data_IF_281192109966
#
_entry.id   IF_281192109966
#
_cell.length_a   1.000
_cell.length_b   1.000
_cell.length_c   1.000
_cell.angle_alpha   90.00
_cell.angle_beta   90.00
_cell.angle_gamma   90.00
#
_symmetry.space_group_name_H-M   'P 1'
#
loop_
_entity.id
_entity.type
_entity.pdbx_description
1 polymer ?
#
# COMPACT_ATOMS: atom_id res chain seq x y z
N UNK A 1 15.00 6.69 4.44
CA UNK A 1 15.26 6.84 3.08
C UNK A 1 14.27 7.68 2.28
N UNK A 2 13.81 8.52 1.20
CA UNK A 2 12.35 9.23 0.21
C UNK A 2 12.92 8.14 -0.69
N UNK A 3 11.33 7.74 -1.36
CA UNK A 3 11.44 7.55 -3.04
C UNK A 3 9.82 7.80 -3.49
N UNK A 4 9.90 8.55 -4.45
CA UNK A 4 8.81 9.15 -5.16
C UNK A 4 8.95 8.57 -6.92
N UNK A 5 7.62 8.93 -7.34
CA UNK A 5 8.43 8.57 -9.25
C UNK A 5 8.08 10.20 -9.51
N UNK A 6 9.33 10.52 -9.96
CA UNK A 6 9.30 11.47 -10.91
C UNK A 6 8.94 12.27 -11.74
N UNK A 7 8.56 11.10 -13.09
CA UNK A 7 8.76 11.35 -14.44
C UNK A 7 7.53 10.43 -15.18
N UNK A 8 6.93 11.42 -16.62
CA UNK A 8 5.74 9.88 -17.12
C UNK A 8 6.62 8.37 -17.26
N UNK A 9 5.81 7.58 -17.59
CA UNK A 9 6.14 6.71 -17.38
C UNK A 9 7.24 6.10 -19.10
N UNK A 10 8.24 5.62 -18.92
CA UNK A 10 9.35 5.39 -19.85
C UNK A 10 8.50 4.24 -20.58
N UNK A 11 8.12 4.06 -21.58
CA UNK A 11 7.74 2.50 -21.91
C UNK A 11 9.02 2.50 -23.37
N UNK A 12 9.96 1.62 -22.99
CA UNK A 12 10.77 0.80 -24.21
C UNK A 12 10.71 -0.11 -24.32
N UNK A 13 10.97 -0.67 -25.58
CA UNK A 13 10.33 -2.09 -26.24
C UNK A 13 9.51 -2.90 -25.29
N UNK A 14 8.30 -2.72 -25.15
CA UNK A 14 6.88 -3.15 -24.60
C UNK A 14 7.65 -3.15 -23.23
N UNK A 15 8.64 -2.63 -22.40
CA UNK A 15 8.06 -2.34 -20.48
C UNK A 15 8.24 -1.22 -20.58
N UNK A 16 7.51 -0.98 -19.77
CA UNK A 16 6.78 0.27 -18.87
C UNK A 16 7.95 -0.01 -17.55
N UNK A 17 8.73 0.94 -17.97
CA UNK A 17 9.87 1.21 -16.43
C UNK A 17 9.31 3.00 -15.84
N UNK A 18 9.63 2.88 -14.76
CA UNK A 18 9.08 4.20 -14.16
C UNK A 18 10.65 4.58 -13.21
N UNK A 19 10.98 5.87 -13.80
CA UNK A 19 12.22 6.79 -12.88
C UNK A 19 11.52 7.01 -11.35
N UNK A 20 12.30 6.67 -10.43
CA UNK A 20 12.22 6.54 -9.15
C UNK A 20 13.22 7.31 -8.74
N UNK A 21 13.02 8.40 -8.28
CA UNK A 21 13.96 9.52 -7.39
C UNK A 21 14.10 8.83 -6.12
N UNK A 22 15.30 8.75 -5.52
CA UNK A 22 15.08 8.02 -4.38
C UNK A 22 16.37 9.01 -3.24
N UNK A 23 15.84 9.70 -2.27
CA UNK A 23 16.92 10.49 -1.62
C UNK A 23 17.46 9.95 -0.32
N UNK A 24 18.60 9.27 -0.53
CA UNK A 24 19.50 8.28 0.47
C UNK A 24 19.67 9.41 2.09
N UNK A 25 20.14 8.89 3.18
CA UNK A 25 20.43 9.79 4.40
C UNK A 25 21.46 10.33 4.66
N UNK A 26 22.13 10.33 3.70
CA UNK A 26 23.48 11.04 3.66
C UNK A 26 23.28 12.33 2.59
N UNK A 27 22.23 12.53 2.15
CA UNK A 27 21.52 13.33 1.09
C UNK A 27 21.87 12.80 -0.08
N UNK A 28 22.33 11.65 -0.42
CA UNK A 28 22.41 11.41 -2.16
C UNK A 28 21.06 11.34 -2.73
N UNK A 29 20.83 12.09 -3.97
CA UNK A 29 19.86 11.57 -4.21
C UNK A 29 20.22 10.73 -5.93
N UNK A 30 19.22 9.74 -6.47
CA UNK A 30 19.24 9.08 -7.61
C UNK A 30 18.34 8.99 -8.23
N UNK A 31 18.26 8.89 -9.09
CA UNK A 31 16.90 8.06 -10.03
C UNK A 31 17.42 6.92 -10.30
N UNK A 32 16.60 5.80 -10.11
CA UNK A 32 16.27 4.98 -10.44
C UNK A 32 15.42 4.48 -11.76
N UNK A 33 15.73 3.64 -12.96
CA UNK A 33 14.74 3.18 -13.24
C UNK A 33 14.30 1.32 -13.43
N UNK A 34 12.60 1.23 -12.78
CA UNK A 34 12.70 0.04 -12.61
C UNK A 34 11.61 -0.05 -13.35
N UNK A 35 10.83 -1.71 -13.71
CA UNK A 35 9.57 -2.12 -13.82
C UNK A 35 8.91 -2.63 -12.86
N UNK A 36 7.22 -2.28 -13.19
CA UNK A 36 6.01 -2.74 -12.52
C UNK A 36 6.56 -4.23 -12.13
N UNK A 37 7.43 -5.34 -13.02
CA UNK A 37 7.80 -6.58 -12.39
C UNK A 37 9.27 -6.13 -11.30
N UNK A 38 9.99 -5.23 -11.01
CA UNK A 38 10.99 -5.44 -10.51
C UNK A 38 10.09 -4.67 -9.30
N UNK A 39 9.53 -4.34 -9.07
CA UNK A 39 8.54 -3.91 -7.67
C UNK A 39 7.55 -5.29 -7.56
N UNK A 40 6.92 -5.89 -8.07
CA UNK A 40 6.69 -6.93 -8.05
C UNK A 40 7.71 -8.00 -7.39
N UNK A 41 8.86 -8.37 -7.97
CA UNK A 41 9.65 -9.34 -7.21
C UNK A 41 10.47 -8.37 -6.03
N UNK A 42 10.67 -7.36 -5.60
CA UNK A 42 10.35 -6.80 -4.39
C UNK A 42 9.53 -6.99 -2.90
N UNK A 43 8.50 -7.10 -3.77
CA UNK A 43 7.24 -7.28 -2.76
C UNK A 43 7.00 -8.45 -2.24
N UNK A 44 7.03 -9.84 -3.04
CA UNK A 44 7.34 -10.88 -3.07
C UNK A 44 8.64 -11.58 -2.12
N UNK A 45 9.51 -11.02 -2.69
CA UNK A 45 10.71 -10.96 -1.58
C UNK A 45 11.16 -10.78 -0.13
N UNK A 46 10.02 -9.73 -0.05
CA UNK A 46 9.68 -9.11 1.43
C UNK A 46 8.80 -9.85 1.70
N UNK A 47 7.36 -10.37 1.34
CA UNK A 47 6.71 -11.44 1.78
C UNK A 47 7.11 -12.47 2.61
N UNK A 48 8.64 -13.39 1.47
CA UNK A 48 9.22 -14.46 2.02
C UNK A 48 9.64 -14.13 3.00
N UNK A 49 10.92 -12.90 3.19
CA UNK A 49 11.35 -12.64 4.33
C UNK A 49 10.81 -12.39 5.62
N UNK A 50 9.57 -11.36 5.93
CA UNK A 50 9.05 -11.03 6.68
C UNK A 50 7.58 -11.71 6.50
N UNK A 51 7.31 -12.84 6.76
CA UNK A 51 6.00 -13.83 6.79
C UNK A 51 5.01 -13.44 7.93
N UNK A 52 5.75 -12.66 8.85
CA UNK A 52 4.64 -12.32 10.12
C UNK A 52 4.27 -11.12 10.08
N UNK A 53 5.14 -10.14 9.24
CA UNK A 53 4.54 -8.79 8.74
C UNK A 53 3.38 -9.04 8.19
N UNK A 54 3.24 -9.71 7.28
CA UNK A 54 1.92 -9.62 5.89
C UNK A 54 0.88 -9.78 6.56
N UNK A 55 0.18 -9.97 7.84
CA UNK A 55 -0.38 -10.02 8.82
C UNK A 55 -1.42 -11.76 8.58
N UNK A 56 -0.12 -12.25 8.65
CA UNK A 56 -0.30 -13.66 9.05
C UNK A 56 0.03 -13.90 10.88
N UNK A 57 -0.43 -14.82 10.80
CA UNK A 57 -0.26 -15.35 12.85
C UNK A 57 -1.15 -14.88 13.76
N UNK A 58 -2.14 -14.08 13.46
CA UNK A 58 -2.48 -13.60 14.25
C UNK A 58 -1.94 -11.82 14.74
N UNK A 59 -0.91 -11.47 13.50
CA UNK A 59 -0.58 -10.40 14.20
C UNK A 59 -0.95 -9.29 13.05
N UNK A 60 -0.45 -8.24 13.33
CA UNK A 60 -1.29 -6.97 12.50
C UNK A 60 -0.31 -6.83 11.40
N UNK A 61 -0.88 -6.78 10.04
CA UNK A 61 -0.24 -6.32 8.93
C UNK A 61 0.52 -5.33 8.65
N UNK A 62 1.95 -5.25 8.65
CA UNK A 62 3.05 -3.78 8.26
C UNK A 62 3.00 -3.83 7.14
N UNK A 63 3.58 -4.59 6.10
CA UNK A 63 3.65 -4.63 4.99
C UNK A 63 2.89 -3.73 4.19
N UNK A 64 2.60 -3.30 3.53
CA UNK A 64 1.63 -2.27 2.40
C UNK A 64 1.46 -3.31 1.36
N UNK A 65 0.21 -3.45 0.99
CA UNK A 65 -0.48 -3.73 -0.21
C UNK A 65 0.11 -3.02 -1.72
N UNK A 66 0.66 -4.09 -2.34
CA UNK A 66 1.15 -3.94 -4.17
C UNK A 66 -0.40 -4.21 -4.50
N UNK A 67 -0.83 -2.92 -5.34
CA UNK A 67 -2.01 -2.54 -6.31
C UNK A 67 -1.12 -3.66 -7.33
N UNK A 68 -2.73 -4.50 -8.10
CA UNK A 68 -2.26 -5.19 -9.22
C UNK A 68 -2.33 -4.27 -10.15
N UNK A 69 -1.52 -5.15 -11.38
CA UNK A 69 -1.04 -4.45 -12.78
C UNK A 69 -2.46 -3.26 -13.20
N UNK A 70 -3.99 -4.47 -13.42
CA UNK A 70 -5.05 -3.88 -13.90
C UNK A 70 -5.71 -2.43 -12.81
N UNK A 71 -5.60 -2.78 -11.17
CA UNK A 71 -5.82 -1.80 -10.59
C UNK A 71 -4.77 -0.45 -10.84
N UNK A 72 -3.66 -0.48 -10.88
CA UNK A 72 -2.79 0.73 -11.20
C UNK A 72 -2.95 1.55 -13.05
N UNK A 73 -3.22 0.81 -13.89
CA UNK A 73 -3.13 1.12 -15.67
C UNK A 73 -4.52 1.64 -15.44
N UNK A 74 -5.85 0.67 -15.17
CA UNK A 74 -7.01 0.84 -15.34
C UNK A 74 -7.52 1.96 -14.36
N UNK A 75 -7.23 2.36 -13.55
CA UNK A 75 -7.74 3.32 -12.20
C UNK A 75 -8.26 4.86 -13.04
N UNK A 76 -9.83 4.77 -12.13
CA UNK A 76 -10.31 5.69 -13.26
C UNK A 76 -9.88 7.33 -12.58
N UNK A 77 -9.09 7.42 -11.78
CA UNK A 77 -9.13 8.41 -10.78
C UNK A 77 -7.70 8.86 -10.61
N UNK A 78 -6.81 8.03 -10.63
CA UNK A 78 -5.50 7.68 -9.86
C UNK A 78 -4.38 7.45 -11.26
N UNK A 79 -3.28 8.16 -11.24
CA UNK A 79 -2.37 8.10 -12.04
C UNK A 79 -1.54 7.02 -11.42
N UNK A 80 -0.81 5.77 -12.47
CA UNK A 80 -0.02 4.93 -11.85
C UNK A 80 1.17 5.57 -11.12
N UNK A 81 1.81 6.91 -11.93
CA UNK A 81 2.52 7.18 -11.11
C UNK A 81 2.32 7.62 -9.48
N UNK A 82 0.68 8.05 -9.14
CA UNK A 82 0.38 8.57 -8.13
C UNK A 82 0.72 7.03 -7.24
N UNK A 83 -0.22 6.14 -7.60
CA UNK A 83 -0.36 4.35 -6.93
C UNK A 83 0.75 4.46 -6.33
N UNK A 84 1.67 4.36 -7.36
CA UNK A 84 3.07 3.93 -7.17
C UNK A 84 4.38 4.59 -6.45
N UNK A 85 3.85 5.62 -6.17
CA UNK A 85 4.88 6.64 -5.55
C UNK A 85 4.16 6.49 -4.05
N UNK A 86 2.86 6.33 -3.84
CA UNK A 86 2.13 6.05 -2.47
C UNK A 86 2.54 4.84 -1.85
N UNK A 87 2.77 3.39 -2.39
CA UNK A 87 3.68 2.39 -2.22
C UNK A 87 4.70 2.69 -1.99
N UNK A 88 6.02 2.96 -2.64
CA UNK A 88 7.41 3.15 -2.54
C UNK A 88 7.33 4.28 -1.29
N UNK A 89 6.27 5.13 -1.25
CA UNK A 89 6.64 5.77 0.19
C UNK A 89 6.35 5.22 1.25
N UNK A 90 4.82 4.60 1.55
CA UNK A 90 5.00 3.66 2.04
C UNK A 90 6.03 2.90 2.93
N UNK A 91 6.87 1.88 2.02
CA UNK A 91 7.95 0.99 1.69
C UNK A 91 9.07 2.01 2.49
N UNK A 92 9.21 2.63 2.06
CA UNK A 92 9.91 3.69 3.22
C UNK A 92 10.01 4.41 4.63
N UNK A 93 8.48 3.96 5.36
CA UNK A 93 8.38 4.18 6.39
C UNK A 93 8.50 2.57 7.24
N UNK A 94 8.77 1.52 6.76
CA UNK A 94 8.93 0.10 7.54
C UNK A 94 10.16 0.39 8.36
N UNK A 95 9.85 -0.65 9.46
CA UNK A 95 10.67 -0.40 10.66
C UNK A 95 12.26 -1.32 10.17
N UNK A 96 13.49 -0.47 10.36
CA UNK A 96 14.60 -0.89 10.26
C UNK A 96 15.21 -2.21 9.81
N UNK A 97 14.76 -2.81 10.41
CA UNK A 97 14.71 -4.32 10.06
C UNK A 97 14.42 -4.79 8.73
N UNK A 98 13.61 -4.18 8.48
CA UNK A 98 12.73 -4.36 6.61
C UNK A 98 13.75 -3.44 5.78
N UNK A 99 14.07 -2.62 6.24
CA UNK A 99 14.91 -1.39 5.34
C UNK A 99 16.16 -1.87 5.36
N UNK A 100 17.00 -2.76 6.47
CA UNK A 100 18.24 -3.15 6.00
C UNK A 100 18.58 -4.66 5.61
N UNK A 101 17.06 -5.08 5.25
CA UNK A 101 16.80 -6.28 4.44
C UNK A 101 17.55 -6.77 3.06
N UNK A 102 18.10 -7.64 2.53
CA UNK A 102 18.31 -8.03 1.66
C UNK A 102 17.99 -7.48 0.01
N UNK A 103 16.26 -7.94 0.24
CA UNK A 103 15.56 -6.99 -0.92
C UNK A 103 15.57 -6.17 -1.31
N UNK A 104 15.16 -4.99 -0.09
CA UNK A 104 15.34 -3.81 0.62
C UNK A 104 16.37 -2.95 -0.28
N UNK A 105 17.37 -3.14 0.08
CA UNK A 105 18.97 -2.88 -0.54
C UNK A 105 19.45 -3.40 -1.38
N UNK A 106 18.82 -4.53 -2.09
CA UNK A 106 18.70 -4.91 -3.67
C UNK A 106 18.27 -3.87 -4.73
N UNK A 107 16.65 -3.87 -4.09
CA UNK A 107 15.87 -2.87 -5.07
C UNK A 107 16.16 -1.95 -5.13
N UNK A 108 16.65 -0.74 -4.47
CA UNK A 108 17.32 0.60 -3.65
C UNK A 108 18.52 0.45 -4.76
N UNK A 109 19.63 -0.47 -4.81
CA UNK A 109 20.92 -0.35 -5.04
C UNK A 109 20.91 0.54 -6.73
N UNK A 110 21.54 1.81 -7.06
CA UNK A 110 21.91 2.16 -7.87
C UNK A 110 23.01 0.99 -9.05
N UNK A 111 22.00 1.03 -10.13
CA UNK A 111 22.28 -0.22 -11.49
C UNK A 111 23.09 0.43 -12.49
N UNK A 112 23.30 -0.33 -13.62
CA UNK A 112 24.59 0.54 -14.64
C UNK A 112 23.98 1.67 -14.87
N UNK A 113 22.71 1.17 -15.72
CA UNK A 113 21.44 2.17 -16.68
C UNK A 113 21.18 3.53 -15.47
N UNK A 114 21.14 3.04 -13.99
CA UNK A 114 20.40 4.33 -13.36
C UNK A 114 21.63 5.45 -13.33
N UNK A 115 21.12 6.48 -13.40
CA UNK A 115 21.41 7.83 -13.02
C UNK A 115 21.86 8.59 -12.10
N UNK A 116 22.65 8.60 -11.92
CA UNK A 116 23.27 9.08 -10.41
C UNK A 116 22.80 10.74 -10.45
N UNK A 117 22.65 11.37 -10.32
CA UNK A 117 22.43 12.80 -9.77
C UNK A 117 23.39 13.66 -7.90
N UNK A 118 24.21 13.39 -8.76
CA UNK A 118 25.10 13.91 -7.33
C UNK A 118 25.57 15.61 -7.11
N UNK A 119 24.06 16.23 -6.50
CA UNK A 119 24.36 17.23 -6.57
C UNK A 119 23.95 17.94 -4.72
N UNK A 120 24.69 19.19 -4.37
CA UNK A 120 25.36 19.75 -2.92
C UNK A 120 23.69 19.91 -2.28
N UNK A 121 23.91 20.22 -0.91
CA UNK A 121 23.15 20.88 -0.03
C UNK A 121 21.40 21.19 -0.11
N UNK A 122 20.72 20.08 0.23
CA UNK A 122 19.41 20.40 0.23
C UNK A 122 19.54 21.58 1.15
N UNK A 123 18.67 22.96 0.89
CA UNK A 123 18.31 23.84 1.62
C UNK A 123 17.04 23.20 2.47
N UNK A 124 17.05 23.12 3.41
CA UNK A 124 15.98 22.62 4.75
C UNK A 124 14.76 22.58 4.41
N UNK A 125 14.34 21.31 4.23
CA UNK A 125 12.84 20.45 3.85
C UNK A 125 11.48 21.32 4.10
N UNK A 126 10.88 21.90 3.13
CA UNK A 126 9.44 21.84 3.45
C UNK A 126 8.68 21.12 2.76
N UNK A 127 9.10 19.55 3.98
CA UNK A 127 7.82 18.71 4.08
C UNK A 127 6.61 18.54 4.84
N UNK A 128 5.83 19.63 4.89
CA UNK A 128 5.05 19.56 5.51
C UNK A 128 3.54 19.93 5.24
N UNK A 129 3.28 19.75 3.75
CA UNK A 129 1.97 20.33 3.61
C UNK A 129 0.74 19.59 4.88
N UNK A 130 0.67 20.45 5.52
CA UNK A 130 -0.44 19.65 6.65
C UNK A 130 -1.91 19.21 5.74
N UNK A 131 -2.09 18.04 5.42
CA UNK A 131 -3.19 17.80 4.74
C UNK A 131 -4.25 18.87 4.99
N UNK A 132 -5.24 19.32 4.61
CA UNK A 132 -6.21 19.98 4.91
C UNK A 132 -7.29 18.69 5.46
N UNK A 133 -7.63 18.80 6.32
CA UNK A 133 -8.43 18.19 7.16
C UNK A 133 -10.30 17.66 6.21
N UNK A 134 -10.03 17.67 5.65
CA UNK A 134 -11.64 17.45 4.56
C UNK A 134 -12.19 16.09 5.36
N UNK A 135 -13.52 16.35 6.13
CA UNK A 135 -14.55 15.10 6.19
C UNK A 135 -14.44 13.81 5.15
N UNK A 136 -13.32 13.31 4.95
CA UNK A 136 -13.18 12.43 3.73
C UNK A 136 -13.87 10.79 3.79
N UNK A 137 -15.02 10.71 3.61
CA UNK A 137 -15.77 9.79 4.32
C UNK A 137 -14.88 8.99 3.06
N UNK A 138 -14.92 7.71 2.81
CA UNK A 138 -14.53 6.51 1.82
C UNK A 138 -15.77 4.98 1.57
N UNK A 139 -16.25 5.12 0.80
CA UNK A 139 -16.99 3.80 0.43
C UNK A 139 -16.19 2.69 0.75
N UNK A 140 -16.64 1.77 1.85
CA UNK A 140 -16.18 0.27 1.71
C UNK A 140 -16.86 -0.71 1.40
N UNK A 141 -17.00 -1.28 0.67
CA UNK A 141 -17.69 -2.33 0.19
C UNK A 141 -17.50 -3.73 1.17
N UNK A 142 -18.98 -3.92 1.57
CA UNK A 142 -18.58 -5.04 2.65
C UNK A 142 -19.39 -6.45 2.35
N UNK A 143 -18.38 -7.77 2.67
CA UNK A 143 -19.66 -8.44 2.00
C UNK A 143 -19.11 -9.64 2.94
N UNK A 144 -20.58 -10.15 3.19
CA UNK A 144 -20.68 -10.80 4.18
C UNK A 144 -21.38 -12.40 3.65
N UNK A 145 -19.98 -13.27 4.11
CA UNK A 145 -20.42 -14.97 3.42
C UNK A 145 -21.52 -15.52 4.46
N UNK A 146 -22.57 -15.85 4.19
CA UNK A 146 -23.62 -16.73 4.47
C UNK A 146 -23.52 -18.45 4.73
N UNK A 147 -22.71 -19.23 5.18
CA UNK A 147 -22.40 -20.20 5.52
C UNK A 147 -23.75 -21.21 5.12
N UNK A 148 -24.85 -20.51 5.19
CA UNK A 148 -26.26 -21.44 5.05
C UNK A 148 -26.88 -21.02 4.05
N UNK A 149 -26.70 -19.90 3.08
CA UNK A 149 -27.35 -19.50 2.25
C UNK A 149 -26.25 -19.24 0.47
N UNK A 150 -26.24 -19.90 -0.22
CA UNK A 150 -25.55 -19.06 -1.62
C UNK A 150 -25.64 -18.13 -1.88
N UNK A 151 -26.23 -17.18 -1.20
CA UNK A 151 -26.00 -15.47 -1.81
C UNK A 151 -25.23 -14.80 -0.43
N UNK A 152 -24.15 -14.40 -1.17
CA UNK A 152 -23.44 -13.11 -0.04
C UNK A 152 -24.35 -11.95 -0.01
N UNK A 153 -24.28 -11.28 1.20
CA UNK A 153 -24.91 -10.43 1.65
C UNK A 153 -24.06 -8.78 1.36
N UNK A 154 -24.17 -8.20 0.67
CA UNK A 154 -23.75 -7.11 0.20
C UNK A 154 -24.02 -6.08 0.18
N UNK A 155 -23.13 -4.98 0.96
CA UNK A 155 -23.60 -3.52 1.63
C UNK A 155 -22.37 -2.49 1.26
N UNK A 156 -22.68 -1.34 0.61
CA UNK A 156 -21.60 -0.66 1.11
C UNK A 156 -21.42 0.89 2.08
N UNK A 157 -20.87 1.15 3.16
CA UNK A 157 -20.48 1.72 4.03
C UNK A 157 -19.95 2.67 3.62
N UNK A 158 -20.16 3.76 4.03
CA UNK A 158 -19.67 4.92 4.19
C UNK A 158 -18.35 5.32 5.77
N UNK A 159 -17.40 4.79 5.62
CA UNK A 159 -16.94 4.92 6.63
C UNK A 159 -15.51 6.34 6.70
N UNK A 160 -15.06 6.96 7.71
CA UNK A 160 -13.53 7.93 7.70
C UNK A 160 -12.65 7.03 7.99
N UNK A 161 -11.57 6.87 7.19
CA UNK A 161 -10.37 6.43 7.01
C UNK A 161 -9.78 6.44 8.40
N UNK A 162 -9.94 7.25 9.09
CA UNK A 162 -9.66 7.67 10.40
C UNK A 162 -10.43 6.75 11.43
N UNK A 163 -11.01 6.00 11.69
CA UNK A 163 -12.00 4.80 12.34
C UNK A 163 -10.88 3.89 13.18
N UNK A 164 -11.21 3.90 13.99
CA UNK A 164 -11.23 3.18 14.84
C UNK A 164 -11.27 1.22 14.64
N UNK A 165 -10.97 0.26 14.83
CA UNK A 165 -11.11 -1.17 14.32
C UNK A 165 -12.77 -1.19 15.67
N UNK A 166 -12.86 -0.90 16.36
CA UNK A 166 -13.98 -1.20 17.15
C UNK A 166 -15.24 -0.02 16.74
N UNK A 167 -15.23 0.94 16.44
CA UNK A 167 -16.02 1.88 15.69
C UNK A 167 -16.03 1.32 14.19
N UNK A 168 -15.63 0.44 13.43
CA UNK A 168 -15.87 -0.46 12.37
C UNK A 168 -16.99 -1.22 12.48
N UNK A 169 -16.59 -1.58 13.40
CA UNK A 169 -17.38 -3.15 14.16
C UNK A 169 -19.11 -2.62 14.62
N UNK A 170 -19.19 -1.15 15.28
CA UNK A 170 -20.20 -0.82 15.48
C UNK A 170 -21.06 -0.37 14.39
N UNK A 171 -20.19 -0.04 13.13
CA UNK A 171 -20.98 0.95 12.53
C UNK A 171 -21.65 -0.74 10.97
N UNK A 172 -20.85 -1.77 11.63
CA UNK A 172 -21.33 -3.07 10.48
C UNK A 172 -22.87 -3.99 11.61
N UNK A 173 -22.42 -3.65 12.59
CA UNK A 173 -23.22 -4.31 13.69
C UNK A 173 -24.70 -3.34 13.69
N UNK A 174 -24.95 -2.02 13.50
CA UNK A 174 -25.74 -1.13 13.27
C UNK A 174 -27.03 -1.72 11.68
N UNK A 175 -25.76 -2.22 10.80
CA UNK A 175 -26.13 -1.96 9.45
C UNK A 175 -26.38 -3.28 8.64
N UNK A 176 -25.92 -4.02 9.47
CA UNK A 176 -26.46 -5.42 8.89
C UNK A 176 -27.45 -6.27 10.27
N UNK A 177 -27.48 -5.42 11.26
CA UNK A 177 -28.17 -5.96 12.32
C UNK A 177 -27.89 -7.41 12.77
N UNK A 178 -26.19 -7.95 12.84
CA UNK A 178 -26.24 -8.86 13.13
C UNK A 178 -24.31 -7.98 13.61
N UNK A 179 -23.73 -9.23 14.66
CA UNK A 179 -22.52 -9.70 15.24
C UNK A 179 -21.38 -9.95 14.99
N UNK A 180 -20.33 -9.54 14.52
CA UNK A 180 -19.55 -9.64 13.68
C UNK A 180 -18.33 -10.18 14.84
N UNK A 181 -17.43 -11.25 14.71
CA UNK A 181 -16.59 -11.41 15.54
C UNK A 181 -15.17 -11.44 14.77
N UNK A 182 -15.27 -11.24 13.35
CA UNK A 182 -13.94 -10.97 12.54
C UNK A 182 -14.28 -10.64 11.24
N UNK A 183 -13.81 -9.55 10.65
CA UNK A 183 -13.87 -8.64 9.40
C UNK A 183 -12.08 -9.36 8.76
N UNK A 184 -12.28 -9.53 7.41
CA UNK A 184 -11.29 -10.40 6.32
C UNK A 184 -11.09 -8.97 5.05
N UNK A 185 -9.67 -8.89 4.76
CA UNK A 185 -9.54 -8.40 3.11
C UNK A 185 -8.96 -9.85 2.54
N UNK A 186 -8.80 -9.40 1.06
CA UNK A 186 -7.95 -10.07 0.32
C UNK A 186 -6.79 -9.32 0.38
N UNK A 187 -5.99 -10.46 0.51
CA UNK A 187 -4.08 -10.05 0.04
C UNK A 187 -4.24 -9.89 -1.20
N UNK A 188 -2.71 -10.22 -1.87
CA UNK A 188 -2.12 -10.04 -3.61
C UNK A 188 -2.20 -11.47 -3.72
N UNK A 189 -2.45 -12.10 -2.91
CA UNK A 189 -2.50 -14.31 -3.47
C UNK A 189 -4.26 -14.04 -3.36
N UNK A 190 -5.03 -13.29 -3.24
CA UNK A 190 -6.40 -13.63 -2.75
C UNK A 190 -7.03 -14.66 -1.80
N UNK A 191 -5.88 -14.37 -1.05
CA UNK A 191 -6.34 -14.74 0.62
C UNK A 191 -7.27 -14.14 1.45
N UNK A 192 -7.65 -14.57 2.11
CA UNK A 192 -8.75 -13.77 3.41
C UNK A 192 -7.65 -13.97 4.29
N UNK A 193 -6.93 -12.29 4.81
CA UNK A 193 -6.39 -12.10 5.88
C UNK A 193 -7.23 -11.76 7.00
N UNK A 194 -7.19 -11.28 8.03
CA UNK A 194 -8.16 -11.12 9.09
C UNK A 194 -7.58 -9.68 9.38
N UNK A 195 -8.46 -8.68 9.52
CA UNK A 195 -7.99 -7.63 9.84
C UNK A 195 -8.08 -7.54 11.42
N UNK A 196 -6.62 -7.32 11.63
CA UNK A 196 -6.37 -6.93 12.83
C UNK A 196 -6.00 -5.71 14.08
N UNK A 197 -6.27 -5.26 14.59
CA UNK A 197 -6.31 -3.59 15.62
C UNK A 197 -6.43 -2.70 14.32
N UNK A 198 -6.01 -1.49 15.19
CA UNK A 198 -6.07 -0.22 14.73
C UNK A 198 -5.16 0.46 13.62
N UNK A 199 -3.75 -0.16 13.86
CA UNK A 199 -2.78 -0.36 12.96
C UNK A 199 -2.75 -1.22 11.48
N UNK A 200 -3.14 -2.14 11.73
CA UNK A 200 -3.70 -2.80 10.15
C UNK A 200 -5.19 -2.58 9.67
N UNK A 201 -5.66 -1.75 10.39
CA UNK A 201 -7.12 -1.48 9.59
C UNK A 201 -6.59 0.42 9.09
N UNK A 202 -5.58 1.28 9.71
CA UNK A 202 -5.39 2.48 8.66
C UNK A 202 -4.14 1.61 7.92
N UNK A 203 -3.28 1.22 8.11
CA UNK A 203 -2.82 0.40 6.66
C UNK A 203 -3.82 -0.71 5.55
N UNK A 204 -4.50 -0.96 5.88
CA UNK A 204 -6.09 -1.07 5.06
C UNK A 204 -6.23 -0.17 3.92
N UNK A 205 -6.64 1.10 4.75
CA UNK A 205 -7.27 2.12 3.94
C UNK A 205 -6.23 3.08 3.25
N UNK A 206 -4.74 2.97 4.33
CA UNK A 206 -3.45 3.61 3.10
C UNK A 206 -2.99 2.75 2.30
N UNK A 207 -2.96 2.23 2.04
CA UNK A 207 -2.80 1.11 0.68
C UNK A 207 -3.58 0.79 0.07
N UNK A 208 -5.09 0.60 -0.16
CA UNK A 208 -6.49 -0.17 -0.63
C UNK A 208 -6.85 1.62 -1.29
N UNK A 209 -6.27 2.52 -1.82
CA UNK A 209 -6.74 3.50 -1.75
C UNK A 209 -7.29 3.46 -3.51
N UNK A 210 -7.56 2.68 -3.93
CA UNK A 210 -8.48 2.07 -5.01
C UNK A 210 -9.38 1.48 -5.00
N UNK A 211 -9.62 0.28 -4.27
CA UNK A 211 -10.98 -0.52 -3.90
C UNK A 211 -11.04 -0.87 -2.29
N UNK A 212 -12.11 -0.25 -1.40
CA UNK A 212 -12.05 -0.88 -0.33
C UNK A 212 -13.01 -2.01 -0.04
N UNK A 213 -12.44 -3.23 -0.15
CA UNK A 213 -13.44 -4.37 0.35
C UNK A 213 -13.00 -5.71 1.13
N UNK A 214 -14.53 -5.76 2.55
CA UNK A 214 -14.05 -6.46 3.52
C UNK A 214 -15.28 -7.14 3.09
N UNK A 215 -14.63 -8.46 3.80
CA UNK A 215 -15.26 -9.80 4.12
C UNK A 215 -15.83 -9.85 5.85
N UNK A 216 -16.64 -10.29 6.27
CA UNK A 216 -17.25 -10.67 7.12
C UNK A 216 -18.11 -11.71 7.84
#
# INVERSE_FOLDING_TARGET
>A
MTACITEEIISRNTQNTFPIEITKIDGTVAVLYRSYNDICQLHNALMECFPEDTGSNNKERILPFLPSHDAIFNHPKKSPRHILSSYLQLLTQLPNDIQFSYPFEQFFTVRKDDILSSIYVVSELSFFEAEKEQRETVKVKVIVENKESDMDEINIIRVSPKIDYFGLFDILEERFQSTFTNIYYCNESNEKVKVFGDHDLKLFFKSNSLSYVLYA
#
